data_IF_196587347184
#
_entry.id   IF_196587347184
#
_cell.length_a   1.000
_cell.length_b   1.000
_cell.length_c   1.000
_cell.angle_alpha   90.00
_cell.angle_beta   90.00
_cell.angle_gamma   90.00
#
_symmetry.space_group_name_H-M   'P 1'
#
loop_
_entity.id
_entity.type
_entity.pdbx_description
1 polymer ?
#
# COMPACT_ATOMS: atom_id res chain seq x y z
N UNK A 1 -15.75 -13.20 -19.73
CA UNK A 1 -14.52 -12.77 -19.28
C UNK A 1 -14.42 -13.73 -18.40
N UNK A 2 -12.92 -13.65 -17.40
CA UNK A 2 -12.69 -14.52 -16.88
C UNK A 2 -13.08 -14.51 -15.34
N UNK A 3 -13.50 -15.38 -14.62
CA UNK A 3 -13.89 -14.54 -13.50
C UNK A 3 -12.78 -14.31 -12.67
N UNK A 4 -12.62 -13.67 -12.61
CA UNK A 4 -11.01 -13.20 -11.77
C UNK A 4 -12.00 -12.65 -10.44
N UNK A 5 -11.63 -13.57 -9.67
CA UNK A 5 -12.09 -12.97 -7.90
C UNK A 5 -11.20 -12.19 -7.17
N UNK A 6 -12.04 -10.73 -6.70
CA UNK A 6 -11.44 -9.92 -6.95
C UNK A 6 -11.00 -10.35 -5.23
N UNK A 7 -10.00 -10.11 -4.61
CA UNK A 7 -9.32 -10.60 -3.53
C UNK A 7 -9.68 -9.61 -2.40
N UNK A 8 -9.93 -10.21 -0.88
CA UNK A 8 -10.63 -9.50 0.04
C UNK A 8 -9.25 -8.66 0.72
N UNK A 9 -9.23 -7.55 1.10
CA UNK A 9 -8.21 -6.29 1.23
C UNK A 9 -7.80 -6.45 2.72
N UNK A 10 -8.73 -7.57 3.10
CA UNK A 10 -8.48 -7.78 4.66
C UNK A 10 -7.00 -8.46 5.21
N UNK A 11 -6.62 -8.07 6.10
CA UNK A 11 -5.03 -8.31 6.27
C UNK A 11 -5.09 -9.23 8.02
N UNK A 12 -6.34 -9.71 8.32
CA UNK A 12 -6.12 -10.82 9.75
C UNK A 12 -6.23 -10.21 10.59
N UNK A 13 -6.74 -8.61 10.38
CA UNK A 13 -6.62 -7.74 12.44
C UNK A 13 -7.98 -7.30 11.96
N UNK A 14 -8.87 -7.21 12.63
CA UNK A 14 -10.00 -6.41 12.18
C UNK A 14 -10.32 -5.66 13.83
N UNK A 15 -10.22 -4.79 13.48
CA UNK A 15 -10.84 -3.28 14.77
C UNK A 15 -11.96 -2.80 15.19
N UNK A 16 -12.62 -3.37 14.00
CA UNK A 16 -14.30 -2.89 13.49
C UNK A 16 -14.96 -4.07 14.90
N UNK A 17 -14.81 -5.00 15.38
CA UNK A 17 -15.13 -5.68 16.25
C UNK A 17 -14.96 -5.07 17.70
N UNK A 18 -14.64 -4.19 17.98
CA UNK A 18 -13.97 -3.27 19.16
C UNK A 18 -14.56 -2.03 19.33
N UNK A 19 -15.56 -1.96 17.99
CA UNK A 19 -16.24 -0.55 18.09
C UNK A 19 -15.84 0.45 16.50
N UNK A 20 -14.59 0.21 16.49
CA UNK A 20 -13.94 1.27 15.40
C UNK A 20 -15.08 1.41 14.21
N UNK A 21 -15.40 2.38 13.68
CA UNK A 21 -16.31 2.68 12.29
C UNK A 21 -15.25 2.35 11.16
N UNK A 22 -14.37 2.52 11.33
CA UNK A 22 -13.05 2.23 9.71
C UNK A 22 -12.01 1.46 10.42
N UNK A 23 -11.42 -0.01 9.81
CA UNK A 23 -10.89 -0.89 10.36
C UNK A 23 -9.23 -0.42 10.14
N UNK A 24 -8.21 -0.22 11.80
CA UNK A 24 -6.97 -0.16 11.89
C UNK A 24 -6.42 -0.79 10.98
N UNK A 25 -6.99 -2.27 10.55
CA UNK A 25 -5.66 -3.11 9.96
C UNK A 25 -6.32 -3.22 8.13
N UNK A 26 -6.92 -3.40 7.83
CA UNK A 26 -7.29 -3.03 6.46
C UNK A 26 -8.20 -1.81 5.24
N UNK A 27 -8.47 -0.87 6.91
CA UNK A 27 -9.10 0.68 6.44
C UNK A 27 -10.13 0.59 5.74
N UNK A 28 -11.39 -0.80 5.34
CA UNK A 28 -12.30 -0.39 4.90
C UNK A 28 -13.21 -0.01 6.12
N UNK A 29 -14.14 0.99 5.42
CA UNK A 29 -15.37 0.87 6.59
C UNK A 29 -16.12 -0.36 7.02
N UNK A 30 -16.60 -0.35 8.57
CA UNK A 30 -17.16 -1.66 9.27
C UNK A 30 -18.08 -1.95 8.52
N UNK A 31 -18.93 -1.59 7.46
CA UNK A 31 -20.16 -1.86 6.37
C UNK A 31 -19.43 -2.92 5.45
N UNK A 32 -18.54 -2.06 4.65
CA UNK A 32 -17.57 -3.08 3.82
C UNK A 32 -16.60 -4.43 3.87
N UNK A 33 -16.51 -3.69 5.12
CA UNK A 33 -16.04 -5.75 5.86
C UNK A 33 -17.11 -6.88 6.19
N UNK A 34 -18.56 -6.53 6.66
CA UNK A 34 -19.62 -7.16 6.70
C UNK A 34 -20.00 -7.71 5.67
N UNK A 35 -20.25 -6.70 4.44
CA UNK A 35 -21.05 -7.31 3.53
C UNK A 35 -20.34 -7.68 2.17
N UNK A 36 -18.69 -7.74 2.50
CA UNK A 36 -17.70 -8.07 1.32
C UNK A 36 -18.16 -9.17 0.63
N UNK A 37 -19.04 -10.13 1.17
CA UNK A 37 -19.59 -11.38 0.33
C UNK A 37 -20.65 -11.29 -0.76
N UNK A 38 -21.30 -10.45 0.00
CA UNK A 38 -22.12 -9.91 -0.63
C UNK A 38 -22.48 -8.80 -1.64
N UNK A 39 -21.30 -8.30 -2.34
CA UNK A 39 -20.63 -7.14 -2.73
C UNK A 39 -20.38 -8.00 -4.24
N UNK A 40 -21.20 -7.05 -5.22
CA UNK A 40 -20.86 -7.18 -6.57
C UNK A 40 -19.46 -7.21 -7.22
N UNK A 41 -18.99 -7.13 -8.14
CA UNK A 41 -17.60 -7.33 -8.52
C UNK A 41 -17.51 -5.22 -8.99
N UNK A 42 -18.49 -4.58 -9.09
CA UNK A 42 -18.30 -3.11 -9.15
C UNK A 42 -17.81 -2.48 -7.96
N UNK A 43 -18.97 -2.98 -6.97
CA UNK A 43 -18.46 -2.99 -5.19
C UNK A 43 -17.50 -2.92 -4.51
N UNK A 44 -16.56 -4.31 -5.01
CA UNK A 44 -15.55 -4.49 -4.69
C UNK A 44 -14.56 -3.81 -5.39
N UNK A 45 -14.83 -3.28 -6.83
CA UNK A 45 -14.01 -2.55 -6.85
C UNK A 45 -13.99 -1.22 -6.51
N UNK A 46 -15.05 -0.61 -6.37
CA UNK A 46 -14.83 1.06 -5.50
C UNK A 46 -14.36 1.14 -4.52
N UNK A 47 -14.44 -0.18 -3.60
CA UNK A 47 -13.44 -0.58 -2.74
C UNK A 47 -12.26 -0.23 -2.64
N UNK A 48 -11.67 -1.41 -3.57
CA UNK A 48 -10.08 -1.18 -3.70
C UNK A 48 -9.68 0.41 -4.23
N UNK A 49 -10.65 0.74 -5.64
CA UNK A 49 -10.08 2.27 -5.90
C UNK A 49 -9.48 3.12 -4.96
N UNK A 50 -10.59 3.24 -4.10
CA UNK A 50 -10.24 4.13 -2.92
C UNK A 50 -9.50 3.95 -2.02
N UNK A 51 -9.52 2.35 -1.55
CA UNK A 51 -7.79 1.90 -1.06
C UNK A 51 -6.47 2.48 -1.40
N UNK A 52 -6.69 2.17 -2.65
CA UNK A 52 -5.51 2.55 -2.94
C UNK A 52 -5.23 3.73 -3.15
N UNK A 53 -6.39 5.08 -3.54
CA UNK A 53 -5.84 6.00 -3.78
C UNK A 53 -5.68 6.75 -2.29
N UNK A 54 -6.32 6.17 -1.02
CA UNK A 54 -5.59 6.23 0.17
C UNK A 54 -4.82 5.83 0.13
N UNK A 55 -4.13 5.07 -0.28
CA UNK A 55 -2.88 4.52 0.10
C UNK A 55 -1.93 5.84 -0.41
N UNK A 56 -1.80 5.53 -1.94
CA UNK A 56 -1.28 6.85 -3.09
C UNK A 56 -1.11 8.33 -1.83
N UNK A 57 -2.04 8.72 -1.28
CA UNK A 57 -2.31 10.20 -1.23
C UNK A 57 -1.28 9.94 0.25
N UNK A 58 -1.60 8.68 1.50
CA UNK A 58 -0.39 9.05 2.37
C UNK A 58 1.07 8.54 2.20
N UNK A 59 1.24 7.61 1.09
CA UNK A 59 2.38 7.66 0.58
C UNK A 59 3.36 8.56 -0.11
N UNK A 60 2.58 9.78 -0.76
CA UNK A 60 3.15 11.06 -1.85
C UNK A 60 3.23 11.78 -0.20
N UNK A 61 2.86 12.04 0.54
CA UNK A 61 3.17 12.69 1.73
C UNK A 61 3.87 11.97 2.83
N UNK A 62 4.48 11.29 2.42
CA UNK A 62 5.74 10.63 3.40
C UNK A 62 6.75 10.20 2.70
N UNK A 63 6.96 9.85 1.21
CA UNK A 63 8.15 10.02 0.28
C UNK A 63 8.15 10.40 -1.02
N UNK A 64 8.97 10.66 -1.63
CA UNK A 64 9.48 10.77 -3.10
C UNK A 64 10.03 9.74 -3.78
N UNK A 65 9.06 8.96 -5.17
CA UNK A 65 9.55 8.23 -6.03
C UNK A 65 10.68 9.18 -6.63
N UNK A 66 12.06 8.63 -7.07
CA UNK A 66 13.19 9.35 -7.70
C UNK A 66 12.73 9.02 -9.26
N UNK A 67 12.65 7.54 -8.99
CA UNK A 67 13.15 6.47 -10.17
C UNK A 67 11.84 5.44 -10.33
N UNK A 68 10.83 5.41 -11.06
CA UNK A 68 9.89 4.74 -11.36
C UNK A 68 10.37 3.31 -11.84
N UNK A 69 11.40 3.43 -12.59
CA UNK A 69 11.91 2.02 -13.64
C UNK A 69 12.84 1.42 -12.55
N UNK A 70 13.83 2.36 -12.02
CA UNK A 70 14.24 1.28 -11.20
C UNK A 70 13.51 0.53 -9.90
N UNK A 71 12.57 1.47 -9.28
CA UNK A 71 11.51 0.79 -8.52
C UNK A 71 10.92 -0.55 -8.84
N UNK A 72 10.53 -0.41 -10.00
CA UNK A 72 9.87 -1.55 -10.98
C UNK A 72 10.71 -2.87 -11.05
N UNK A 73 12.22 -2.56 -11.67
CA UNK A 73 13.20 -3.60 -11.68
C UNK A 73 13.30 -4.45 -10.59
N UNK A 74 13.75 -3.34 -9.21
CA UNK A 74 13.80 -4.26 -7.52
C UNK A 74 12.53 -5.17 -7.48
N UNK A 75 11.48 -4.41 -7.49
CA UNK A 75 10.37 -5.15 -7.03
C UNK A 75 10.71 -6.53 -8.06
N UNK A 76 11.11 -6.44 -9.07
CA UNK A 76 11.03 -8.04 -10.35
C UNK A 76 12.35 -8.78 -10.02
N UNK A 77 13.18 -8.15 -9.57
CA UNK A 77 14.46 -8.81 -8.71
C UNK A 77 14.06 -9.41 -8.12
N UNK A 78 13.46 -9.43 -7.02
CA UNK A 78 13.72 -9.46 -5.83
C UNK A 78 12.32 -10.19 -5.20
N UNK A 79 11.45 -10.69 -6.32
CA UNK A 79 10.54 -11.66 -7.03
C UNK A 79 9.09 -11.11 -5.60
N UNK A 80 9.20 -9.71 -5.62
CA UNK A 80 8.20 -9.41 -4.80
C UNK A 80 6.69 -8.81 -5.64
N UNK A 81 5.47 -9.38 -5.10
CA UNK A 81 4.47 -9.40 -6.09
C UNK A 81 3.90 -7.79 -6.03
N UNK A 82 3.05 -7.36 -7.11
CA UNK A 82 3.11 -6.21 -7.61
C UNK A 82 1.75 -5.81 -9.09
N UNK A 83 1.25 -5.03 -8.82
CA UNK A 83 0.27 -4.76 -9.90
C UNK A 83 0.76 -3.53 -10.95
N UNK A 84 0.77 -3.96 -11.99
CA UNK A 84 1.86 -2.88 -13.15
C UNK A 84 0.85 -1.79 -13.54
N UNK A 85 -0.06 -1.92 -13.27
CA UNK A 85 -1.23 -0.78 -13.43
C UNK A 85 -1.23 0.12 -12.51
N UNK A 86 -1.16 0.14 -11.23
CA UNK A 86 -1.22 0.70 -9.85
C UNK A 86 0.27 1.68 -9.87
N UNK A 87 -0.32 2.84 -9.18
CA UNK A 87 0.35 4.16 -9.05
C UNK A 87 1.85 3.36 -8.25
N UNK A 88 3.26 4.43 -9.30
CA UNK A 88 4.41 3.81 -7.93
C UNK A 88 4.49 4.38 -6.44
N UNK A 89 3.70 4.64 -6.08
CA UNK A 89 3.40 5.01 -4.46
C UNK A 89 2.94 3.58 -4.13
N UNK A 90 2.09 2.28 -4.55
CA UNK A 90 1.84 1.36 -4.41
C UNK A 90 2.81 0.20 -4.37
N UNK A 91 3.81 0.91 -5.28
CA UNK A 91 4.97 -0.21 -5.46
C UNK A 91 5.91 -0.46 -4.32
N UNK A 92 6.22 1.22 -3.85
CA UNK A 92 7.06 1.61 -3.45
C UNK A 92 6.66 1.10 -1.79
N UNK A 93 5.14 1.33 -1.25
CA UNK A 93 4.98 0.66 -0.66
C UNK A 93 5.12 -1.19 -0.56
N UNK A 94 4.51 -1.81 -1.30
CA UNK A 94 5.08 -3.08 -1.80
C UNK A 94 6.59 -3.07 -1.26
N UNK A 95 7.37 -2.65 -2.09
CA UNK A 95 8.75 -2.98 -1.59
C UNK A 95 9.15 -2.30 -0.30
N UNK A 96 8.72 -1.57 0.73
CA UNK A 96 8.84 -1.47 2.16
C UNK A 96 8.36 -2.64 3.09
N UNK A 97 7.03 -2.76 2.62
CA UNK A 97 6.16 -3.76 3.55
C UNK A 97 6.46 -5.10 3.62
N UNK A 98 7.21 -5.80 2.37
CA UNK A 98 8.05 -6.92 2.01
C UNK A 98 9.59 -7.26 2.26
N UNK A 99 9.89 -6.03 1.71
CA UNK A 99 11.81 -5.78 1.69
C UNK A 99 12.12 -5.31 3.59
N UNK A 100 11.21 -4.84 3.97
CA UNK A 100 11.47 -5.24 5.88
C UNK A 100 11.96 -6.14 6.00
N UNK A 101 11.37 -6.78 5.82
CA UNK A 101 11.84 -8.62 6.31
C UNK A 101 13.20 -9.17 5.62
N UNK A 102 13.54 -8.77 4.58
CA UNK A 102 14.76 -9.11 3.74
C UNK A 102 16.33 -8.06 4.87
N UNK A 103 15.86 -7.72 5.70
CA UNK A 103 16.41 -6.70 5.95
C UNK A 103 16.31 -5.81 7.37
N UNK A 104 16.75 -5.69 8.59
CA UNK A 104 16.93 -4.88 9.74
C UNK A 104 17.99 -3.52 8.90
N UNK A 105 17.11 -3.20 7.61
CA UNK A 105 18.04 -2.31 7.43
C UNK A 105 18.66 -1.22 7.81
N UNK A 106 19.88 -0.97 8.26
CA UNK A 106 20.87 0.09 8.42
C UNK A 106 19.94 1.48 7.47
N UNK A 107 20.25 2.33 8.56
CA UNK A 107 19.87 4.05 7.74
C UNK A 107 20.49 4.28 6.81
N UNK A 108 21.56 4.15 6.34
CA UNK A 108 21.92 3.79 4.86
C UNK A 108 20.88 3.48 3.91
N UNK A 109 20.38 2.45 4.22
CA UNK A 109 19.75 1.91 3.16
C UNK A 109 18.60 2.58 3.16
N UNK A 110 18.34 3.22 3.97
CA UNK A 110 16.89 4.20 3.92
C UNK A 110 17.03 5.42 2.81
N UNK A 111 18.48 6.43 3.35
CA UNK A 111 19.19 7.41 2.07
C UNK A 111 18.85 7.18 0.94
N UNK A 112 19.10 5.91 0.79
CA UNK A 112 19.88 5.48 -0.67
C UNK A 112 18.69 5.76 -1.55
N UNK A 113 17.38 4.83 -1.26
CA UNK A 113 16.34 5.17 -1.59
C UNK A 113 14.91 5.81 -1.37
N UNK A 114 14.94 6.25 -0.52
CA UNK A 114 13.80 6.90 0.07
C UNK A 114 14.35 8.49 0.69
N UNK A 115 13.69 9.26 0.65
CA UNK A 115 14.39 10.85 1.71
C UNK A 115 12.72 10.70 2.33
N UNK A 116 12.73 10.84 3.36
CA UNK A 116 11.27 10.52 4.59
C UNK A 116 11.43 12.18 4.16
N UNK A 117 10.01 12.39 4.33
CA UNK A 117 9.75 13.78 3.82
C UNK A 117 10.09 15.20 4.82
N UNK A 118 9.83 14.24 6.00
CA UNK A 118 10.88 15.54 7.32
C UNK A 118 12.27 15.39 7.38
N UNK A 119 12.73 15.35 6.11
CA UNK A 119 14.37 15.47 6.17
C UNK A 119 14.25 16.62 5.34
N UNK A 120 13.37 17.41 4.44
CA UNK A 120 13.20 18.38 4.23
C UNK A 120 12.78 19.76 5.02
N UNK A 121 12.67 19.09 6.31
CA UNK A 121 12.30 20.59 7.47
C UNK A 121 13.12 20.82 7.84
N UNK A 122 14.28 19.71 8.01
CA UNK A 122 15.32 19.32 9.19
C UNK A 122 16.07 19.75 8.18
N UNK A 123 16.60 19.97 7.07
CA UNK A 123 17.43 20.48 6.05
C UNK A 123 16.79 21.77 5.16
N UNK A 124 16.46 22.35 5.70
CA UNK A 124 15.47 23.41 5.06
C UNK A 124 16.61 24.10 3.60
N UNK A 125 16.10 23.84 2.15
CA UNK A 125 16.60 25.15 1.18
C UNK A 125 15.04 26.04 1.00
#
# INVERSE_FOLDING_TARGET
MPDYIIKTPCVGLCSTVYGDLVCRGCKRFHHEVIHWNGYNEDEKRAVWLRLEQLLVQVMTAKLEVFDAGKLRAQLTQRKIRFVPHQSEYCWAYQLIARGAQFFLLSEAHYQRYIAPGFLKDAFGA
#
